data_IF_474562760298
#
_entry.id   IF_474562760298
#
_cell.length_a   1.000
_cell.length_b   1.000
_cell.length_c   1.000
_cell.angle_alpha   90.00
_cell.angle_beta   90.00
_cell.angle_gamma   90.00
#
_symmetry.space_group_name_H-M   'P 1'
#
loop_
_entity.id
_entity.type
_entity.pdbx_description
1 polymer ?
#
# COMPACT_ATOMS: atom_id res chain seq x y z
N UNK A 1 -21.34 28.73 7.71
CA UNK A 1 -22.12 27.25 6.99
C UNK A 1 -21.16 26.82 5.55
N UNK A 2 -20.35 25.51 5.46
CA UNK A 2 -19.55 25.18 4.35
C UNK A 2 -21.35 25.06 3.54
N UNK A 3 -20.79 25.58 2.34
CA UNK A 3 -21.83 25.33 0.94
C UNK A 3 -21.88 24.10 0.11
N UNK A 4 -22.17 22.77 0.26
CA UNK A 4 -21.73 21.93 -0.10
C UNK A 4 -22.79 21.50 -1.24
N UNK A 5 -21.78 21.44 -3.03
CA UNK A 5 -22.21 21.09 -3.91
C UNK A 5 -23.01 19.71 -3.78
N UNK A 6 -23.67 18.83 -4.66
CA UNK A 6 -23.85 17.81 -4.80
C UNK A 6 -22.48 16.78 -5.29
N UNK A 7 -22.61 15.73 -5.01
CA UNK A 7 -21.24 14.83 -5.15
C UNK A 7 -21.51 14.38 -6.26
N UNK A 8 -20.72 14.02 -7.22
CA UNK A 8 -21.11 13.05 -8.55
C UNK A 8 -21.36 11.47 -7.88
N UNK A 9 -20.72 11.37 -7.20
CA UNK A 9 -20.87 10.00 -6.14
C UNK A 9 -20.57 9.61 -4.77
N UNK A 10 -21.38 8.49 -4.49
CA UNK A 10 -20.61 8.56 -3.02
C UNK A 10 -20.95 7.01 -2.97
N UNK A 11 -19.62 6.78 -2.65
CA UNK A 11 -19.19 5.02 -2.40
C UNK A 11 -19.52 5.04 -0.91
N UNK A 12 -20.00 3.78 -0.58
CA UNK A 12 -20.67 3.21 0.58
C UNK A 12 -20.32 2.21 1.22
N UNK A 13 -20.11 1.73 2.03
CA UNK A 13 -18.89 0.15 2.77
C UNK A 13 -19.13 0.48 4.32
N UNK A 14 -19.23 -1.10 4.42
CA UNK A 14 -18.73 -1.16 6.20
C UNK A 14 -17.87 -1.27 6.69
N UNK A 15 -16.35 -0.91 5.94
CA UNK A 15 -15.29 -1.01 6.31
C UNK A 15 -14.44 0.39 5.41
N UNK A 16 -14.77 1.47 6.00
CA UNK A 16 -14.37 2.58 5.36
C UNK A 16 -13.41 2.57 6.34
N UNK A 17 -11.75 2.96 5.89
CA UNK A 17 -10.54 3.53 6.55
C UNK A 17 -10.08 5.00 5.87
N UNK A 18 -10.16 5.86 7.22
CA UNK A 18 -9.82 7.45 6.82
C UNK A 18 -8.56 7.50 7.38
N UNK A 19 -7.56 6.58 8.29
CA UNK A 19 -6.79 7.19 8.92
C UNK A 19 -6.87 7.74 9.94
N UNK A 20 -7.94 7.72 10.28
CA UNK A 20 -8.17 8.83 11.93
C UNK A 20 -8.28 7.54 13.01
N UNK A 21 -8.91 6.60 13.13
CA UNK A 21 -8.63 5.76 13.93
C UNK A 21 -7.54 4.32 13.45
N UNK A 22 -7.35 3.73 13.95
CA UNK A 22 -6.68 2.33 13.52
C UNK A 22 -7.62 1.32 12.77
N UNK A 23 -8.53 0.97 13.16
CA UNK A 23 -9.63 0.27 12.55
C UNK A 23 -10.78 0.99 11.96
N UNK A 24 -10.65 0.14 10.58
CA UNK A 24 -12.25 0.60 9.34
C UNK A 24 -13.56 0.76 10.23
N UNK A 25 -14.09 0.78 9.91
CA UNK A 25 -15.83 1.30 10.17
C UNK A 25 -16.70 1.82 9.41
N UNK A 26 -17.88 1.55 9.34
CA UNK A 26 -19.45 1.75 8.39
C UNK A 26 -19.00 3.85 7.99
N UNK A 27 -18.97 3.05 7.14
CA UNK A 27 -19.24 4.86 5.95
C UNK A 27 -19.70 4.74 4.40
N UNK A 28 -19.25 6.13 4.27
CA UNK A 28 -19.02 6.89 2.81
C UNK A 28 -18.13 7.82 2.49
N UNK A 29 -17.66 7.57 1.30
CA UNK A 29 -16.67 8.80 1.07
C UNK A 29 -17.72 9.40 -0.57
N UNK A 30 -17.63 11.00 -0.17
CA UNK A 30 -18.70 11.90 -0.93
C UNK A 30 -17.17 12.20 -2.46
N UNK A 31 -17.53 12.36 -3.38
CA UNK A 31 -17.03 12.81 -4.46
C UNK A 31 -16.98 13.59 -5.70
N UNK A 32 -16.65 14.77 -5.81
CA UNK A 32 -16.69 15.07 -6.82
C UNK A 32 -16.04 15.76 -7.56
N UNK A 33 -16.05 15.39 -8.97
CA UNK A 33 -14.58 15.81 -10.19
C UNK A 33 -13.74 15.09 -9.46
N UNK A 34 -12.68 15.58 -9.41
CA UNK A 34 -11.19 14.88 -8.98
C UNK A 34 -10.75 14.87 -7.39
N UNK A 35 -12.00 15.63 -6.60
CA UNK A 35 -12.02 16.14 -4.99
C UNK A 35 -12.88 14.76 -3.99
N UNK A 36 -12.10 14.36 -3.22
CA UNK A 36 -13.14 14.28 -2.01
C UNK A 36 -13.76 15.08 -1.25
N UNK A 37 -14.98 15.35 -1.75
CA UNK A 37 -15.88 16.22 -0.68
C UNK A 37 -16.26 15.92 0.92
N UNK A 38 -15.92 14.53 1.37
CA UNK A 38 -16.30 14.16 2.44
C UNK A 38 -15.99 12.81 2.66
N UNK A 39 -15.14 12.19 4.00
CA UNK A 39 -15.36 11.01 4.05
C UNK A 39 -15.69 10.59 5.64
N UNK A 40 -16.23 9.60 5.78
CA UNK A 40 -16.74 9.34 7.84
C UNK A 40 -17.91 8.57 7.52
N UNK A 41 -18.42 8.95 8.84
CA UNK A 41 -19.61 7.59 9.23
C UNK A 41 -21.07 8.13 8.04
N UNK A 42 -21.66 7.41 8.10
CA UNK A 42 -22.94 7.48 6.86
C UNK A 42 -24.09 8.42 6.95
N UNK A 43 -24.47 8.14 8.32
CA UNK A 43 -25.12 9.09 9.47
C UNK A 43 -24.62 10.21 9.79
N UNK A 44 -23.16 10.95 9.15
CA UNK A 44 -23.06 12.36 9.46
C UNK A 44 -22.53 12.64 8.25
N UNK A 45 -22.73 12.52 7.33
CA UNK A 45 -22.88 12.87 6.06
C UNK A 45 -23.96 14.24 5.73
N UNK A 46 -23.63 15.25 5.25
CA UNK A 46 -24.34 16.37 4.52
C UNK A 46 -25.23 15.56 4.18
N UNK A 47 -26.63 16.15 4.25
CA UNK A 47 -27.46 15.97 3.28
C UNK A 47 -27.62 16.46 1.43
N UNK A 48 -26.77 18.05 1.49
CA UNK A 48 -26.85 18.81 0.94
C UNK A 48 -25.54 17.86 -0.17
N UNK A 49 -24.69 16.71 -0.14
CA UNK A 49 -24.17 16.20 -0.56
C UNK A 49 -24.65 15.11 -1.72
N UNK A 50 -25.80 14.40 -1.27
CA UNK A 50 -27.13 14.29 -2.43
C UNK A 50 -27.63 14.67 -2.73
N UNK A 51 -27.65 14.88 -4.68
CA UNK A 51 -28.39 15.42 -5.51
C UNK A 51 -29.00 14.66 -6.53
N UNK A 52 -29.47 14.97 -7.19
CA UNK A 52 -31.14 14.16 -7.71
C UNK A 52 -29.75 13.05 -8.95
N UNK A 53 -28.68 13.95 -9.22
CA UNK A 53 -28.21 13.10 -9.94
C UNK A 53 -26.99 12.54 -9.31
N UNK A 54 -26.55 12.32 -8.27
CA UNK A 54 -25.65 12.05 -7.48
C UNK A 54 -25.87 10.31 -7.67
N UNK A 55 -24.74 9.28 -8.10
CA UNK A 55 -24.76 8.31 -8.07
C UNK A 55 -24.41 7.31 -6.80
N UNK A 56 -24.91 6.73 -6.10
CA UNK A 56 -24.61 6.03 -5.49
C UNK A 56 -24.50 4.57 -5.15
N UNK A 57 -23.08 4.12 -4.70
CA UNK A 57 -22.50 2.77 -4.88
C UNK A 57 -22.11 2.08 -3.72
N UNK A 58 -22.57 0.99 -4.04
CA UNK A 58 -22.28 0.39 -2.43
C UNK A 58 -21.34 -0.93 -2.49
N UNK A 59 -20.34 -1.13 -1.90
CA UNK A 59 -19.12 -1.57 -1.89
C UNK A 59 -19.66 -2.92 -0.79
N UNK A 60 -20.57 -2.96 -0.19
CA UNK A 60 -20.83 -4.05 0.72
C UNK A 60 -19.31 -4.04 2.03
N UNK A 61 -18.93 -5.06 1.99
CA UNK A 61 -17.89 -5.31 2.83
C UNK A 61 -16.80 -5.31 2.46
N UNK A 62 -16.40 -4.81 1.36
CA UNK A 62 -14.85 -4.02 0.38
C UNK A 62 -14.49 -3.06 1.43
N UNK A 63 -13.28 -2.87 1.51
CA UNK A 63 -12.42 -1.80 2.28
C UNK A 63 -12.55 -0.51 1.65
N UNK A 64 -12.63 0.24 1.68
CA UNK A 64 -12.28 1.87 1.02
C UNK A 64 -11.60 2.41 2.15
N UNK A 65 -10.10 2.40 1.13
CA UNK A 65 -8.92 3.60 2.29
C UNK A 65 -8.30 3.91 1.23
N UNK A 66 -7.76 5.06 1.36
CA UNK A 66 -6.74 6.53 0.83
C UNK A 66 -5.61 5.22 0.08
N UNK A 67 -5.45 5.80 -1.40
CA UNK A 67 -3.95 4.73 -1.94
C UNK A 67 -2.95 5.28 -1.14
N UNK A 68 -1.66 4.56 -1.23
CA UNK A 68 -0.64 4.40 -0.67
C UNK A 68 -0.19 5.62 -1.37
N UNK A 69 1.15 6.35 -0.50
CA UNK A 69 1.69 7.29 -0.72
C UNK A 69 3.10 6.55 0.19
N UNK A 70 4.01 6.37 -0.32
CA UNK A 70 5.49 6.20 0.22
C UNK A 70 5.84 7.10 0.17
N UNK A 71 6.80 7.80 1.06
CA UNK A 71 7.24 8.93 1.29
C UNK A 71 8.97 8.09 0.98
N UNK A 72 9.35 6.89 1.38
CA UNK A 72 10.52 6.39 2.01
C UNK A 72 10.74 4.75 0.57
N UNK A 73 10.88 4.66 -0.24
CA UNK A 73 10.41 3.68 -1.02
C UNK A 73 11.87 3.44 -1.18
N UNK A 74 12.66 1.79 -1.20
CA UNK A 74 13.92 1.70 -1.74
C UNK A 74 13.77 0.81 -2.74
N UNK A 75 13.19 1.41 -4.02
CA UNK A 75 12.51 0.61 -5.02
C UNK A 75 13.39 0.08 -5.98
N UNK A 76 14.62 0.54 -6.15
CA UNK A 76 15.78 -0.12 -7.03
C UNK A 76 16.29 -1.45 -5.78
N UNK A 77 16.22 -1.32 -4.73
CA UNK A 77 16.79 -2.54 -4.10
C UNK A 77 15.94 -3.46 -3.53
N UNK A 78 14.18 -3.13 -3.60
CA UNK A 78 13.26 -4.03 -3.47
C UNK A 78 13.26 -5.00 -5.06
N UNK A 79 12.70 -3.98 -5.74
CA UNK A 79 12.89 -5.09 -7.04
C UNK A 79 14.30 -5.60 -7.49
N UNK A 80 15.39 -5.06 -6.98
CA UNK A 80 16.49 -6.28 -7.38
C UNK A 80 16.71 -7.84 -6.44
N UNK A 81 15.72 -7.63 -5.02
CA UNK A 81 15.22 -8.71 -4.11
C UNK A 81 14.17 -9.36 -4.25
N UNK A 82 13.78 -8.94 -5.20
CA UNK A 82 12.40 -9.74 -6.01
C UNK A 82 12.66 -10.26 -7.18
N UNK A 83 13.59 -10.09 -7.86
CA UNK A 83 14.25 -10.37 -9.38
C UNK A 83 15.28 -11.65 -9.55
N UNK A 84 15.40 -12.43 -10.31
CA UNK A 84 15.58 -13.59 -10.11
C UNK A 84 17.22 -13.29 -10.18
N UNK A 85 17.76 -11.71 -10.07
CA UNK A 85 19.18 -11.64 -10.48
C UNK A 85 20.05 -11.54 -9.41
N UNK A 86 19.51 -11.44 -8.14
CA UNK A 86 19.68 -11.42 -6.65
C UNK A 86 19.26 -12.79 -5.70
N UNK A 87 19.99 -13.30 -5.41
CA UNK A 87 19.82 -14.57 -4.45
C UNK A 87 19.67 -14.02 -2.87
N UNK A 88 18.44 -14.17 -2.24
CA UNK A 88 18.36 -13.69 -0.32
C UNK A 88 18.95 -14.95 0.06
N UNK A 89 20.26 -13.62 0.83
CA UNK A 89 21.10 -14.16 1.92
C UNK A 89 20.56 -13.50 2.86
N UNK A 90 21.10 -14.13 4.14
CA UNK A 90 21.01 -13.84 5.32
C UNK A 90 22.35 -14.69 6.41
N UNK A 91 23.15 -14.18 6.88
CA UNK A 91 24.47 -14.64 7.35
C UNK A 91 24.37 -13.68 8.56
N UNK A 92 24.78 -15.05 9.90
CA UNK A 92 24.99 -14.23 11.14
C UNK A 92 26.44 -14.10 11.29
N UNK A 93 27.13 -14.67 10.87
CA UNK A 93 28.48 -13.79 10.82
C UNK A 93 29.42 -14.32 9.42
N UNK A 94 30.41 -13.89 9.40
CA UNK A 94 31.57 -14.50 7.84
C UNK A 94 31.86 -15.77 7.52
N UNK A 95 32.14 -16.27 8.42
CA UNK A 95 32.23 -17.86 8.04
C UNK A 95 30.82 -18.21 7.93
N UNK A 96 29.58 -17.93 8.26
CA UNK A 96 28.34 -18.57 7.59
C UNK A 96 28.02 -18.11 6.32
N UNK A 97 28.36 -16.82 6.02
CA UNK A 97 27.99 -16.04 4.85
C UNK A 97 28.82 -16.94 3.79
N UNK A 98 30.39 -17.11 4.50
CA UNK A 98 31.09 -17.99 3.27
C UNK A 98 30.37 -19.65 3.12
N UNK A 99 29.92 -19.80 3.66
CA UNK A 99 29.14 -21.47 3.95
C UNK A 99 27.97 -21.46 2.87
N UNK A 100 27.20 -20.50 3.20
CA UNK A 100 25.91 -20.27 2.03
C UNK A 100 26.00 -19.57 1.04
N UNK A 101 26.90 -18.92 0.76
CA UNK A 101 27.56 -18.48 -0.36
C UNK A 101 28.04 -19.37 -1.34
N UNK A 102 29.11 -20.64 -0.98
CA UNK A 102 29.79 -20.92 -1.76
C UNK A 102 28.77 -22.10 -2.70
N UNK A 103 27.55 -22.28 -2.17
CA UNK A 103 26.43 -23.41 -2.93
C UNK A 103 26.05 -22.35 -4.00
N UNK A 104 25.46 -21.38 -3.97
CA UNK A 104 24.80 -20.34 -5.23
C UNK A 104 26.44 -20.26 -5.65
N UNK A 105 27.33 -19.88 -5.84
CA UNK A 105 28.32 -19.42 -6.50
C UNK A 105 28.78 -21.16 -7.54
N UNK A 106 28.49 -22.31 -6.68
CA UNK A 106 29.26 -22.94 -7.58
C UNK A 106 27.79 -23.29 -8.58
N UNK A 107 26.75 -22.87 -8.69
CA UNK A 107 25.74 -23.15 -9.82
C UNK A 107 26.10 -21.93 -10.81
N UNK A 108 26.74 -20.79 -10.82
CA UNK A 108 27.19 -19.95 -11.61
C UNK A 108 28.07 -19.76 -12.69
N UNK A 109 28.29 -19.36 -14.16
CA UNK A 109 28.99 -19.59 -14.58
C UNK A 109 30.64 -18.59 -13.82
N UNK A 110 31.98 -19.59 -13.87
CA UNK A 110 32.66 -18.87 -13.07
C UNK A 110 33.47 -16.88 -13.27
N UNK A 111 32.73 -16.64 -14.32
CA UNK A 111 33.07 -15.44 -14.93
C UNK A 111 31.71 -14.23 -14.71
N UNK A 112 31.03 -15.00 -14.03
CA UNK A 112 29.39 -14.21 -13.55
C UNK A 112 29.47 -13.14 -12.38
N UNK A 113 29.15 -12.55 -12.20
CA UNK A 113 28.82 -11.63 -10.51
C UNK A 113 27.54 -12.71 -9.65
N UNK A 114 28.07 -12.73 -8.69
CA UNK A 114 26.81 -13.31 -7.79
C UNK A 114 26.53 -12.44 -7.04
N UNK A 115 25.39 -11.68 -7.42
CA UNK A 115 24.30 -10.50 -6.13
C UNK A 115 23.87 -11.02 -5.16
N UNK A 116 24.36 -10.48 -4.28
CA UNK A 116 23.58 -11.22 -3.13
C UNK A 116 23.22 -10.09 -1.86
N UNK A 117 22.49 -10.19 -0.98
CA UNK A 117 21.55 -9.06 -0.30
C UNK A 117 20.96 -9.72 0.86
N UNK A 118 21.15 -8.51 1.96
CA UNK A 118 21.38 -9.38 3.47
C UNK A 118 22.22 -9.76 4.76
N UNK A 119 23.34 -8.84 4.08
CA UNK A 119 24.58 -8.98 4.97
C UNK A 119 24.30 -7.82 5.96
N UNK A 120 24.61 -8.10 7.09
CA UNK A 120 24.51 -7.29 8.14
C UNK A 120 25.85 -7.53 9.24
N UNK A 121 26.57 -6.06 8.81
CA UNK A 121 27.79 -6.20 10.01
C UNK A 121 27.21 -5.40 10.91
N UNK A 122 27.28 -6.00 12.05
CA UNK A 122 26.22 -5.20 13.22
C UNK A 122 28.06 -5.58 14.36
N UNK A 123 29.22 -5.29 14.00
CA UNK A 123 30.36 -5.52 15.03
C UNK A 123 30.58 -3.99 15.15
#
# INVERSE_FOLDING_TARGET
>A
MATYCPADRILVTTALFTGASDEPAPGAVAIGGDRILWAGPLETMPEALRGDATEVIDYGDALIMPGFHDAHLHYFHSALYLSPLAERFVGENEADAVARLAPLAARRPADSWLLTQGWRDYL
#
